data_IF_557732452166
#
_entry.id   IF_557732452166
#
_cell.length_a   1.000
_cell.length_b   1.000
_cell.length_c   1.000
_cell.angle_alpha   90.00
_cell.angle_beta   90.00
_cell.angle_gamma   90.00
#
_symmetry.space_group_name_H-M   'P 1'
#
loop_
_entity.id
_entity.type
_entity.pdbx_description
1 polymer ?
#
# COMPACT_ATOMS: atom_id res chain seq x y z
N UNK A 1 9.66 1.65 6.26
CA UNK A 1 8.31 1.41 5.29
C UNK A 1 8.54 1.81 3.89
N UNK A 2 8.78 1.31 2.81
CA UNK A 2 8.81 1.11 1.93
C UNK A 2 7.61 1.38 0.91
N UNK A 3 8.40 2.57 -0.46
CA UNK A 3 7.53 2.72 -1.47
C UNK A 3 7.48 2.73 -2.64
N UNK A 4 6.54 2.52 -3.47
CA UNK A 4 7.42 2.58 -5.20
C UNK A 4 6.23 2.89 -5.78
N UNK A 5 6.74 3.79 -7.06
CA UNK A 5 6.23 4.32 -7.76
C UNK A 5 5.90 3.47 -8.87
N UNK A 6 4.90 3.40 -9.76
CA UNK A 6 4.35 2.44 -10.97
C UNK A 6 3.60 3.42 -11.59
N UNK A 7 3.11 3.37 -13.10
CA UNK A 7 2.28 3.89 -13.75
C UNK A 7 1.15 3.11 -13.58
N UNK A 8 1.64 0.99 -14.05
CA UNK A 8 0.24 0.18 -13.49
C UNK A 8 0.40 -0.62 -13.05
N UNK A 9 -0.73 -1.72 -11.95
CA UNK A 9 -0.13 -2.60 -10.85
C UNK A 9 -0.90 -3.69 -11.64
N UNK A 10 -0.48 -4.20 -11.68
CA UNK A 10 -1.18 -6.34 -12.04
C UNK A 10 -0.86 -7.20 -10.76
N UNK A 11 -1.24 -8.01 -11.02
CA UNK A 11 -1.49 -9.15 -9.72
C UNK A 11 -0.36 -9.76 -9.54
N UNK A 12 0.26 -9.56 -10.91
CA UNK A 12 1.50 -10.57 -11.33
C UNK A 12 3.03 -9.61 -10.09
N UNK A 13 3.20 -8.13 -10.79
CA UNK A 13 3.48 -7.18 -10.34
C UNK A 13 3.42 -7.40 -8.63
N UNK A 14 1.99 -6.82 -7.86
CA UNK A 14 2.17 -7.18 -6.75
C UNK A 14 2.97 -8.31 -5.93
N UNK A 15 2.60 -9.44 -6.45
CA UNK A 15 2.91 -10.95 -5.98
C UNK A 15 4.29 -10.53 -6.17
N UNK A 16 5.43 -10.21 -6.90
CA UNK A 16 6.81 -9.86 -7.20
C UNK A 16 7.12 -9.19 -6.02
N UNK A 17 6.56 -7.90 -5.72
CA UNK A 17 7.02 -7.24 -5.04
C UNK A 17 6.78 -7.76 -3.75
N UNK A 18 5.91 -8.84 -3.00
CA UNK A 18 5.44 -9.37 -1.99
C UNK A 18 6.90 -10.13 -1.68
N UNK A 19 7.18 -10.98 -2.55
CA UNK A 19 8.66 -11.72 -2.62
C UNK A 19 9.47 -11.56 -2.86
N UNK A 20 9.95 -10.32 -3.23
CA UNK A 20 10.97 -9.54 -2.83
C UNK A 20 11.32 -8.62 -1.48
N UNK A 21 10.11 -8.40 -0.69
CA UNK A 21 10.36 -7.63 0.76
C UNK A 21 9.74 -8.60 1.57
N UNK A 22 9.52 -9.55 1.01
CA UNK A 22 8.79 -10.98 2.50
C UNK A 22 10.07 -11.99 2.12
N UNK A 23 10.43 -12.40 3.02
CA UNK A 23 11.17 -13.51 3.26
C UNK A 23 10.49 -14.99 3.08
N UNK A 24 11.17 -16.11 2.77
CA UNK A 24 9.90 -17.36 2.49
C UNK A 24 9.83 -17.92 3.86
N UNK A 25 10.65 -17.87 4.60
CA UNK A 25 10.84 -18.10 6.02
C UNK A 25 10.32 -17.74 7.53
N UNK A 26 9.56 -16.41 7.10
CA UNK A 26 8.68 -15.31 8.27
C UNK A 26 7.18 -15.67 7.94
N UNK A 27 6.99 -15.94 9.05
CA UNK A 27 5.13 -16.08 9.64
C UNK A 27 4.27 -14.78 8.84
N UNK A 28 4.85 -13.66 8.07
CA UNK A 28 4.75 -12.84 7.65
C UNK A 28 3.27 -12.97 7.17
N UNK A 29 2.53 -11.99 7.42
CA UNK A 29 0.85 -11.77 7.11
C UNK A 29 0.51 -10.48 6.21
N UNK A 30 -0.28 -10.92 5.08
CA UNK A 30 -0.26 -9.72 4.52
C UNK A 30 -2.12 -8.91 4.77
N UNK A 31 -1.81 -7.96 4.92
CA UNK A 31 -3.14 -7.40 5.28
C UNK A 31 -3.19 -6.08 3.86
N UNK A 32 -4.30 -6.14 3.61
CA UNK A 32 -5.01 -5.53 2.25
C UNK A 32 -6.36 -5.23 2.56
N UNK A 33 -6.85 -3.78 1.25
CA UNK A 33 -8.33 -3.42 1.32
C UNK A 33 -8.60 -4.55 0.13
N UNK A 34 -10.25 -4.34 -0.21
CA UNK A 34 -11.05 -4.59 -1.22
C UNK A 34 -10.27 -4.85 -2.89
N UNK A 35 -9.43 -4.54 -2.88
CA UNK A 35 -8.57 -4.33 -4.27
C UNK A 35 -8.19 -5.30 -5.14
N UNK A 36 -9.00 -5.75 -6.47
CA UNK A 36 -9.12 -6.93 -7.05
C UNK A 36 -7.90 -7.72 -7.25
N UNK A 37 -6.18 -6.81 -7.40
CA UNK A 37 -5.28 -6.91 -7.28
C UNK A 37 -4.81 -8.00 -6.73
N UNK A 38 -5.20 -7.98 -5.38
CA UNK A 38 -4.61 -9.13 -3.93
C UNK A 38 -5.33 -10.02 -4.36
N UNK A 39 -6.42 -10.24 -5.26
CA UNK A 39 -7.30 -11.80 -5.34
C UNK A 39 -6.58 -12.79 -5.17
N UNK A 40 -5.67 -13.39 -5.93
CA UNK A 40 -4.19 -14.39 -6.00
C UNK A 40 -3.14 -14.39 -4.71
N UNK A 41 -3.22 -13.20 -3.78
CA UNK A 41 -2.13 -13.20 -3.06
C UNK A 41 -2.56 -14.74 -1.54
N UNK A 42 -3.62 -14.89 -1.72
CA UNK A 42 -3.56 -16.33 -1.01
C UNK A 42 -2.71 -17.24 -1.06
N UNK A 43 -2.08 -17.36 -2.79
CA UNK A 43 -1.62 -18.81 -2.84
C UNK A 43 -0.15 -18.23 -2.89
N UNK A 44 0.18 -17.52 -2.06
CA UNK A 44 1.60 -16.36 -2.01
C UNK A 44 1.97 -16.34 -0.61
N UNK A 45 1.22 -15.50 0.14
CA UNK A 45 1.01 -15.31 1.54
C UNK A 45 0.11 -15.70 2.45
N UNK A 46 -0.31 -15.54 3.58
CA UNK A 46 -1.27 -15.46 4.86
C UNK A 46 -1.60 -14.28 4.43
N UNK A 47 -3.21 -14.40 3.70
CA UNK A 47 -3.78 -13.16 3.32
C UNK A 47 -4.94 -12.57 4.07
N UNK A 48 -5.18 -11.74 4.84
CA UNK A 48 -6.18 -11.00 5.31
C UNK A 48 -6.79 -10.02 4.74
N UNK A 49 -8.30 -10.08 4.55
CA UNK A 49 -9.17 -8.70 3.41
C UNK A 49 -9.30 -7.92 4.96
N UNK A 50 -9.33 -6.80 4.70
CA UNK A 50 -10.62 -5.77 5.72
C UNK A 50 -11.32 -4.97 4.79
N UNK A 51 -12.68 -5.52 4.63
CA UNK A 51 -13.43 -5.03 4.20
C UNK A 51 -14.45 -3.59 5.06
N UNK A 52 -14.23 -2.60 4.19
CA UNK A 52 -14.20 -1.29 4.87
C UNK A 52 -15.80 -0.99 5.06
N UNK A 53 -16.48 -2.37 4.42
CA UNK A 53 -17.79 -1.78 4.17
C UNK A 53 -18.67 -2.65 5.02
N UNK A 54 -17.94 -3.88 5.64
CA UNK A 54 -18.66 -5.14 6.93
C UNK A 54 -18.11 -4.81 8.07
N UNK A 55 -16.48 -4.37 8.13
CA UNK A 55 -15.85 -4.54 9.05
C UNK A 55 -14.88 -3.02 9.79
N UNK A 56 -14.99 -2.59 10.51
CA UNK A 56 -13.90 -1.43 10.74
C UNK A 56 -12.25 -1.99 11.16
N UNK A 57 -12.68 -2.88 11.48
CA UNK A 57 -11.12 -3.57 12.10
C UNK A 57 -11.54 -5.29 12.02
N UNK A 58 -10.56 -6.41 11.49
CA UNK A 58 -10.52 -7.79 12.17
C UNK A 58 -9.65 -7.78 13.18
N UNK A 59 -10.32 -8.24 14.19
CA UNK A 59 -9.37 -8.63 15.26
C UNK A 59 -8.49 -7.51 15.90
N UNK A 60 -8.68 -6.07 15.68
CA UNK A 60 -7.79 -4.88 16.04
C UNK A 60 -6.88 -4.78 15.32
N UNK A 61 -7.12 -5.50 14.20
CA UNK A 61 -6.12 -5.32 12.62
C UNK A 61 -6.54 -4.77 11.90
N UNK A 62 -6.50 -3.32 11.80
CA UNK A 62 -6.74 -2.25 10.93
C UNK A 62 -6.01 -1.75 9.84
N UNK A 63 -6.14 -1.17 8.54
CA UNK A 63 -5.08 -0.60 7.61
C UNK A 63 -5.38 1.19 7.57
N UNK A 64 -5.77 1.81 9.12
CA UNK A 64 -5.52 3.23 9.13
C UNK A 64 -4.46 3.51 8.98
N UNK A 65 -3.64 3.21 9.91
CA UNK A 65 -2.50 3.68 9.64
C UNK A 65 -2.29 4.18 7.70
N UNK A 66 -1.62 3.06 7.08
CA UNK A 66 -1.61 3.22 5.88
C UNK A 66 -2.41 4.19 4.86
N UNK A 67 -3.98 4.05 5.40
CA UNK A 67 -4.53 5.23 4.62
C UNK A 67 -4.58 6.58 5.45
N UNK A 68 -4.17 6.63 6.19
CA UNK A 68 -3.65 8.06 7.09
C UNK A 68 -2.40 8.64 6.15
N UNK A 69 -1.06 7.68 5.82
CA UNK A 69 -0.20 8.21 4.93
C UNK A 69 -0.88 8.43 3.50
N UNK A 70 -1.41 7.92 3.15
CA UNK A 70 -1.89 8.30 1.90
C UNK A 70 -2.62 9.60 2.00
N UNK A 71 -3.32 10.09 3.15
CA UNK A 71 -4.43 11.21 2.99
C UNK A 71 -3.07 12.44 3.34
N UNK A 72 -2.18 12.12 4.12
CA UNK A 72 -1.19 13.20 4.43
C UNK A 72 -0.56 13.67 2.93
N UNK A 73 0.04 12.27 1.96
CA UNK A 73 0.19 12.78 0.77
C UNK A 73 -0.87 13.55 -0.10
N UNK A 74 -2.06 13.18 -0.14
CA UNK A 74 -3.06 13.82 -0.85
C UNK A 74 -3.28 15.25 -0.29
N UNK A 75 -2.97 15.36 0.58
CA UNK A 75 -2.90 16.75 1.54
C UNK A 75 -1.81 17.86 1.16
N UNK A 76 -1.00 17.23 0.87
CA UNK A 76 0.26 17.86 0.61
C UNK A 76 0.26 18.69 -1.44
N UNK A 77 -0.20 17.20 -2.04
CA UNK A 77 -0.27 16.99 -3.68
C UNK A 77 -1.35 18.78 -3.59
N UNK A 78 -2.66 18.49 -2.77
CA UNK A 78 -3.46 19.08 -2.90
C UNK A 78 -3.25 20.97 -2.56
N UNK A 79 -2.31 20.67 -1.64
CA UNK A 79 -2.02 22.18 -0.68
C UNK A 79 -0.59 22.97 -1.36
N UNK A 80 0.40 22.19 -1.14
CA UNK A 80 1.61 22.91 -1.26
C UNK A 80 2.10 22.47 -2.78
N UNK A 81 1.56 21.83 -3.74
CA UNK A 81 1.91 21.52 -4.78
C UNK A 81 0.86 21.37 -5.99
N UNK A 82 0.55 23.15 -6.59
CA UNK A 82 -0.38 23.50 -7.12
C UNK A 82 0.01 22.89 -8.77
N UNK A 83 1.16 22.39 -9.04
CA UNK A 83 1.55 21.27 -9.82
C UNK A 83 2.48 20.30 -9.83
N UNK A 84 2.53 19.17 -10.23
CA UNK A 84 2.94 17.57 -10.09
C UNK A 84 3.43 16.90 -11.28
N UNK A 85 4.44 16.94 -11.26
CA UNK A 85 4.73 15.89 -13.21
C UNK A 85 5.23 14.64 -11.79
N UNK A 86 4.61 13.84 -12.51
CA UNK A 86 4.98 12.49 -12.45
C UNK A 86 6.37 12.01 -12.59
N UNK A 87 6.68 12.81 -12.96
CA UNK A 87 8.25 13.28 -12.76
C UNK A 87 8.77 12.86 -11.45
N UNK A 88 8.22 14.04 -10.56
CA UNK A 88 8.69 14.55 -8.95
C UNK A 88 7.74 13.42 -8.27
N UNK A 89 6.69 12.44 -8.87
CA UNK A 89 6.30 11.67 -7.32
C UNK A 89 6.95 10.93 -6.56
N UNK A 90 8.81 10.66 -6.87
CA UNK A 90 9.13 9.77 -5.91
C UNK A 90 9.86 10.98 -4.65
N UNK A 91 9.86 11.98 -5.15
CA UNK A 91 10.49 13.24 -4.33
C UNK A 91 9.46 13.19 -2.97
N UNK A 92 8.21 13.91 -3.41
CA UNK A 92 6.88 13.86 -2.55
C UNK A 92 6.82 12.72 -1.53
N UNK A 93 6.33 11.70 -2.51
CA UNK A 93 6.75 10.06 -1.78
C UNK A 93 7.92 9.91 -0.60
N UNK A 94 9.03 10.25 -0.88
CA UNK A 94 10.72 10.48 -0.28
C UNK A 94 10.35 11.34 0.77
N UNK A 95 9.51 12.23 0.41
CA UNK A 95 9.39 13.73 1.84
C UNK A 95 8.26 13.22 2.78
N UNK A 96 7.10 12.40 2.25
CA UNK A 96 5.83 12.20 3.05
C UNK A 96 7.05 11.05 4.44
N UNK A 97 7.78 9.83 3.81
CA UNK A 97 8.38 9.14 4.50
C UNK A 97 9.19 9.41 5.52
N UNK A 98 9.75 10.71 5.59
CA UNK A 98 10.62 10.67 6.39
C UNK A 98 10.51 11.86 7.24
N UNK A 99 9.13 12.86 7.10
CA UNK A 99 8.06 13.31 8.09
C UNK A 99 7.60 12.42 8.97
#
# INVERSE_FOLDING_TARGET
MVVEVTQHITAKELKAMVQKYVDDDDDSVLISDEYRGYSKMDTTIEHVKIDHQKLYSYREININSIESFWAIIRRQIIGQHHQISLKHLPKYVAEAVFK
#
